data_IF_632942068566
#
_entry.id   IF_632942068566
#
_cell.length_a   1.000
_cell.length_b   1.000
_cell.length_c   1.000
_cell.angle_alpha   90.00
_cell.angle_beta   90.00
_cell.angle_gamma   90.00
#
_symmetry.space_group_name_H-M   'P 1'
#
loop_
_entity.id
_entity.type
_entity.pdbx_description
1 polymer ?
#
# COMPACT_ATOMS: atom_id res chain seq x y z
N UNK A 1 -21.39 -11.82 3.02
CA UNK A 1 -20.10 -12.13 4.22
C UNK A 1 -19.02 -11.00 3.83
N UNK A 2 -18.93 -9.81 5.07
CA UNK A 2 -17.69 -8.76 4.71
C UNK A 2 -16.80 -9.07 5.22
N UNK A 3 -15.47 -8.61 4.86
CA UNK A 3 -14.03 -9.17 4.88
C UNK A 3 -13.62 -7.62 5.75
N UNK A 4 -12.79 -7.28 6.40
CA UNK A 4 -12.16 -6.21 6.44
C UNK A 4 -10.31 -6.49 5.32
N UNK A 5 -10.55 -6.16 4.50
CA UNK A 5 -9.18 -5.99 3.92
C UNK A 5 -8.73 -4.91 3.29
N UNK A 6 -7.74 -4.48 3.39
CA UNK A 6 -7.26 -3.47 2.58
C UNK A 6 -5.71 -3.93 1.97
N UNK A 7 -5.69 -3.07 0.56
CA UNK A 7 -4.28 -3.46 -0.44
C UNK A 7 -3.28 -2.64 0.10
N UNK A 8 -2.12 -3.57 0.54
CA UNK A 8 -1.07 -2.91 0.78
C UNK A 8 -0.12 -2.69 -0.07
N UNK A 9 0.82 -1.60 0.27
CA UNK A 9 2.18 -0.96 -0.67
C UNK A 9 2.00 -2.23 -1.38
N UNK A 10 2.92 -3.75 -1.02
CA UNK A 10 3.04 -4.59 -1.73
C UNK A 10 2.00 -5.70 -1.52
N UNK A 11 1.20 -6.46 -2.58
CA UNK A 11 0.18 -7.14 -2.39
C UNK A 11 0.45 -8.04 -3.34
N UNK A 12 0.20 -9.59 -3.06
CA UNK A 12 0.64 -10.59 -3.91
C UNK A 12 -0.74 -11.59 -4.27
N UNK A 13 -1.02 -11.27 -5.36
CA UNK A 13 -2.58 -11.84 -5.89
C UNK A 13 -2.70 -13.63 -5.04
N UNK A 14 -3.75 -13.40 -4.79
CA UNK A 14 -4.57 -14.98 -4.34
C UNK A 14 -4.14 -16.00 -5.31
N UNK A 15 -3.64 -16.16 -6.62
CA UNK A 15 -3.33 -17.16 -7.33
C UNK A 15 -1.73 -17.10 -7.44
N UNK A 16 -0.75 -16.80 -6.69
CA UNK A 16 0.21 -16.44 -6.45
C UNK A 16 1.29 -16.05 -7.11
N UNK A 17 0.47 -15.64 -8.70
CA UNK A 17 1.60 -15.75 -9.69
C UNK A 17 2.00 -14.13 -10.21
N UNK A 18 1.46 -13.24 -9.48
CA UNK A 18 1.58 -11.65 -9.80
C UNK A 18 1.52 -10.90 -8.11
N UNK A 19 2.81 -9.91 -8.35
CA UNK A 19 2.70 -9.43 -7.38
C UNK A 19 2.65 -7.76 -7.33
N UNK A 20 1.93 -6.79 -6.81
CA UNK A 20 1.15 -5.62 -6.83
C UNK A 20 2.16 -4.62 -6.12
N UNK A 21 2.93 -3.88 -6.70
CA UNK A 21 3.44 -2.44 -6.19
C UNK A 21 2.46 -1.61 -6.14
N UNK A 22 2.52 -0.68 -5.21
CA UNK A 22 1.79 0.56 -5.15
C UNK A 22 2.79 1.58 -4.88
N UNK A 23 3.75 2.27 -5.71
CA UNK A 23 5.02 3.06 -5.19
C UNK A 23 4.24 4.35 -4.91
N UNK A 24 3.01 4.92 -4.96
CA UNK A 24 2.25 5.95 -4.34
C UNK A 24 1.35 5.61 -3.23
N UNK A 25 1.48 4.82 -2.74
CA UNK A 25 0.41 4.35 -1.40
C UNK A 25 0.42 5.50 -0.43
N UNK A 26 1.61 5.53 -0.74
CA UNK A 26 1.41 7.18 0.72
C UNK A 26 1.60 8.44 0.27
N UNK A 27 1.44 8.83 -1.45
CA UNK A 27 1.28 9.81 -1.60
C UNK A 27 -0.64 10.48 -1.63
N UNK A 28 -0.26 11.80 -1.21
CA UNK A 28 -1.69 12.67 -1.18
C UNK A 28 -2.71 12.86 -2.26
N UNK A 29 -3.63 12.60 -3.12
CA UNK A 29 -4.25 13.14 -4.18
C UNK A 29 -4.12 13.89 -4.78
N UNK A 30 -4.03 15.14 -3.83
CA UNK A 30 -3.96 16.27 -4.10
C UNK A 30 -2.31 16.85 -4.53
N UNK A 31 -1.61 16.00 -3.76
CA UNK A 31 0.26 15.93 -4.22
C UNK A 31 0.42 15.53 -5.93
N UNK A 32 -0.32 14.44 -5.83
CA UNK A 32 -0.54 13.65 -7.15
C UNK A 32 -0.81 14.30 -8.16
N UNK A 33 -1.56 15.22 -8.09
CA UNK A 33 -2.63 16.18 -9.10
C UNK A 33 -1.65 17.39 -9.38
N UNK A 34 -0.75 18.29 -8.27
CA UNK A 34 0.00 19.14 -8.85
C UNK A 34 1.25 18.69 -9.37
N UNK A 35 1.53 17.97 -8.77
CA UNK A 35 2.77 16.95 -9.45
C UNK A 35 2.56 16.54 -10.96
N UNK A 36 1.61 16.24 -11.06
CA UNK A 36 0.95 15.81 -12.74
C UNK A 36 0.55 17.56 -13.48
N UNK A 37 0.54 18.37 -12.81
CA UNK A 37 0.46 19.85 -13.77
C UNK A 37 1.04 20.13 -13.79
N UNK A 38 2.17 20.53 -12.53
CA UNK A 38 3.90 20.78 -12.96
C UNK A 38 4.39 20.14 -14.32
N UNK A 39 4.39 18.32 -14.03
CA UNK A 39 5.15 17.79 -15.35
C UNK A 39 4.47 18.01 -16.29
N UNK A 40 3.29 18.17 -16.55
CA UNK A 40 2.42 18.33 -17.78
C UNK A 40 1.98 17.02 -18.41
N UNK A 41 1.66 15.91 -17.46
CA UNK A 41 0.90 14.64 -17.86
C UNK A 41 -0.16 14.57 -18.82
N UNK A 42 -0.33 14.05 -19.65
CA UNK A 42 -0.95 13.78 -20.49
C UNK A 42 -2.65 12.59 -19.69
N UNK A 43 -3.12 13.64 -18.79
CA UNK A 43 -5.03 13.39 -18.08
C UNK A 43 -5.62 12.29 -19.30
N UNK A 44 -5.70 11.63 -19.46
CA UNK A 44 -7.09 11.01 -19.94
C UNK A 44 -8.56 10.88 -18.80
N UNK A 45 -9.18 11.84 -19.57
CA UNK A 45 -10.09 11.83 -18.99
C UNK A 45 -11.35 10.14 -19.01
N UNK A 46 -11.46 10.37 -17.56
CA UNK A 46 -12.35 8.77 -17.15
C UNK A 46 -13.56 9.26 -17.50
N UNK A 47 -14.35 9.06 -18.96
CA UNK A 47 -15.37 9.19 -19.81
C UNK A 47 -15.16 7.84 -20.42
N UNK A 48 -14.54 7.21 -20.96
CA UNK A 48 -14.04 6.23 -21.79
C UNK A 48 -14.58 4.69 -21.64
N UNK A 49 -14.63 4.76 -20.55
CA UNK A 49 -15.14 3.26 -19.85
C UNK A 49 -16.74 3.42 -19.58
N UNK A 50 -17.50 3.03 -20.56
CA UNK A 50 -19.11 3.21 -20.51
C UNK A 50 -19.87 2.19 -19.08
N UNK A 51 -19.25 2.22 -18.14
CA UNK A 51 -19.84 1.75 -17.29
C UNK A 51 -19.82 3.05 -15.82
N UNK A 52 -20.96 3.40 -15.52
CA UNK A 52 -21.41 4.10 -14.41
C UNK A 52 -21.49 3.21 -13.00
N UNK A 53 -19.93 2.74 -12.42
CA UNK A 53 -20.03 2.34 -11.16
C UNK A 53 -19.82 3.26 -10.20
N UNK A 54 -18.81 3.67 -10.12
CA UNK A 54 -18.32 5.22 -9.86
C UNK A 54 -19.01 5.55 -8.28
N UNK A 55 -20.66 5.52 -8.26
CA UNK A 55 -21.25 6.61 -7.32
C UNK A 55 -20.71 5.97 -6.02
N UNK A 56 -20.33 4.85 -5.99
CA UNK A 56 -20.24 4.20 -4.28
C UNK A 56 -19.07 5.08 -3.66
N UNK A 57 -17.93 4.31 -4.74
CA UNK A 57 -16.24 5.52 -4.49
C UNK A 57 -16.79 7.26 -4.54
N UNK A 58 -17.46 7.70 -4.90
CA UNK A 58 -17.37 8.76 -4.96
C UNK A 58 -17.94 9.60 -3.73
N UNK A 59 -19.55 8.46 -3.63
CA UNK A 59 -19.91 8.95 -2.14
C UNK A 59 -19.29 8.64 -0.82
N UNK A 60 -18.33 7.74 -0.38
CA UNK A 60 -17.41 7.93 0.00
C UNK A 60 -15.97 8.68 0.50
N UNK A 61 -15.82 8.93 -1.06
CA UNK A 61 -14.75 10.33 -1.04
C UNK A 61 -15.26 11.63 -0.59
N UNK A 62 -16.74 11.29 -0.81
CA UNK A 62 -17.58 12.84 -0.33
C UNK A 62 -17.86 12.31 1.52
N UNK A 63 -18.21 11.38 1.97
CA UNK A 63 -17.95 11.36 3.16
C UNK A 63 -16.94 11.31 3.76
N UNK A 64 -15.45 11.42 3.25
CA UNK A 64 -14.30 11.14 3.95
C UNK A 64 -13.46 12.68 3.75
N UNK A 65 -13.83 13.56 2.78
CA UNK A 65 -13.86 15.30 2.69
C UNK A 65 -14.73 15.69 3.88
N UNK A 66 -15.77 15.58 3.89
CA UNK A 66 -15.95 15.80 5.25
C UNK A 66 -16.14 15.58 6.27
N UNK A 67 -15.72 14.13 7.02
CA UNK A 67 -14.63 14.11 8.22
C UNK A 67 -13.28 14.32 8.22
N UNK A 68 -13.10 14.77 7.13
CA UNK A 68 -11.53 15.73 7.27
C UNK A 68 -11.73 17.36 7.91
N UNK A 69 -12.96 17.78 7.88
CA UNK A 69 -13.39 19.03 8.13
C UNK A 69 -13.89 19.67 9.72
N UNK A 70 -13.69 18.16 10.18
CA UNK A 70 -13.89 18.03 11.83
C UNK A 70 -12.89 17.21 12.41
N UNK A 71 -12.30 16.34 10.97
CA UNK A 71 -10.67 15.88 12.40
C UNK A 71 -9.60 16.24 10.72
N UNK A 72 -8.99 16.89 11.29
CA UNK A 72 -7.25 16.87 10.49
C UNK A 72 -6.96 15.68 10.28
N UNK A 73 -6.88 15.15 8.98
CA UNK A 73 -5.99 13.97 8.47
C UNK A 73 -6.29 12.79 8.60
N UNK A 74 -7.45 12.97 8.98
CA UNK A 74 -8.69 11.64 8.90
C UNK A 74 -7.68 10.19 7.71
N UNK A 75 -7.84 10.41 6.62
CA UNK A 75 -7.31 9.68 5.64
C UNK A 75 -5.65 8.91 6.75
N UNK A 76 -4.80 9.65 6.63
CA UNK A 76 -3.61 9.03 7.10
C UNK A 76 -3.73 8.60 8.39
N UNK A 77 -5.03 9.36 9.60
CA UNK A 77 -5.51 8.57 10.64
C UNK A 77 -5.93 7.07 10.19
N UNK A 78 -6.67 6.98 9.21
CA UNK A 78 -7.88 5.59 9.25
C UNK A 78 -6.60 4.64 8.40
N UNK A 79 -5.66 4.97 7.64
CA UNK A 79 -4.68 4.30 6.91
C UNK A 79 -3.33 3.59 8.23
N UNK A 80 -2.95 4.46 9.24
CA UNK A 80 -2.40 4.22 10.15
C UNK A 80 -3.22 3.17 11.06
N UNK A 81 -4.60 2.89 11.33
CA UNK A 81 -5.46 2.53 12.08
C UNK A 81 -5.18 0.83 11.55
N UNK A 82 -4.96 1.02 10.19
CA UNK A 82 -5.12 -0.24 9.45
C UNK A 82 -3.74 -1.33 9.88
N UNK A 83 -2.80 -0.41 10.40
CA UNK A 83 -1.42 -0.80 10.54
C UNK A 83 -1.57 -1.28 11.99
N UNK A 84 -1.99 -0.30 12.48
CA UNK A 84 -2.05 -0.44 14.14
C UNK A 84 -2.98 -1.05 14.78
N UNK A 85 -3.49 -2.55 14.49
CA UNK A 85 -4.41 -3.74 14.44
C UNK A 85 -4.26 -4.66 16.05
N UNK A 86 -5.25 -4.78 16.96
CA UNK A 86 -4.80 -5.20 18.19
C UNK A 86 -5.76 -6.57 18.48
N UNK A 87 -5.13 -7.53 18.00
CA UNK A 87 -6.16 -8.86 17.57
C UNK A 87 -7.14 -9.03 18.37
N UNK A 88 -7.03 -9.00 19.86
CA UNK A 88 -7.69 -9.10 20.73
C UNK A 88 -9.41 -8.14 20.28
N UNK A 89 -9.31 -7.33 19.89
CA UNK A 89 -10.58 -6.39 19.80
C UNK A 89 -10.74 -6.56 18.23
N UNK A 90 -10.39 -7.75 17.33
CA UNK A 90 -10.78 -7.88 16.08
C UNK A 90 -12.21 -9.04 16.00
N UNK A 91 -12.73 -9.62 17.06
CA UNK A 91 -13.62 -10.74 17.10
C UNK A 91 -13.22 -11.87 16.43
N UNK A 92 -12.03 -11.93 16.34
CA UNK A 92 -11.12 -13.21 14.87
C UNK A 92 -10.89 -14.02 16.33
N UNK A 93 -11.89 -15.40 16.24
CA UNK A 93 -11.15 -17.04 17.35
C UNK A 93 -10.03 -16.86 16.80
N UNK A 94 -9.58 -16.65 15.28
CA UNK A 94 -8.28 -17.34 14.36
C UNK A 94 -7.29 -16.11 15.27
N UNK A 95 -7.20 -15.16 15.67
CA UNK A 95 -6.69 -14.13 16.22
C UNK A 95 -6.61 -14.37 17.29
N UNK A 96 -7.75 -14.62 18.20
CA UNK A 96 -7.14 -14.63 19.60
C UNK A 96 -7.71 -15.54 19.94
N UNK A 97 -7.54 -16.21 21.41
CA UNK A 97 -8.21 -17.05 21.95
C UNK A 97 -8.82 -16.59 23.37
N UNK A 98 -10.02 -16.25 22.92
CA UNK A 98 -10.91 -15.58 23.95
C UNK A 98 -11.01 -16.64 25.40
N UNK A 99 -10.96 -17.78 25.21
CA UNK A 99 -10.95 -18.77 26.56
C UNK A 99 -10.25 -18.49 27.20
N UNK A 100 -8.79 -18.28 26.63
CA UNK A 100 -7.61 -18.79 27.27
C UNK A 100 -6.50 -17.08 27.65
N UNK A 101 -7.62 -16.39 26.49
CA UNK A 101 -6.97 -15.15 26.94
C UNK A 101 -5.40 -14.83 26.18
N UNK A 102 -5.29 -15.64 25.36
CA UNK A 102 -3.78 -15.76 24.62
C UNK A 102 -3.77 -15.43 23.18
N UNK A 103 -2.66 -14.13 22.48
CA UNK A 103 -2.80 -14.34 20.84
C UNK A 103 -2.72 -15.79 20.29
N UNK A 104 -3.33 -15.84 19.17
CA UNK A 104 -2.98 -16.87 18.15
C UNK A 104 -2.03 -16.45 16.73
N UNK A 105 -0.85 -17.34 16.55
CA UNK A 105 -0.01 -17.42 15.22
C UNK A 105 -1.57 -17.73 14.06
N UNK A 106 -1.48 -16.20 13.49
CA UNK A 106 -2.64 -17.03 12.45
C UNK A 106 -1.90 -17.47 11.38
N UNK A 107 -1.98 -18.83 10.68
CA UNK A 107 -1.62 -19.48 9.42
C UNK A 107 -1.44 -18.48 8.90
N UNK A 108 -0.68 -17.57 7.91
CA UNK A 108 -1.40 -16.68 6.77
C UNK A 108 -1.28 -17.71 5.54
N UNK A 109 -2.60 -17.68 4.94
CA UNK A 109 -2.69 -18.49 3.90
C UNK A 109 -2.01 -18.22 2.58
N UNK A 110 -1.67 -20.10 1.42
CA UNK A 110 -0.79 -19.82 0.81
C UNK A 110 -1.16 -18.68 -0.22
N UNK A 111 -0.29 -17.76 -0.72
CA UNK A 111 -0.28 -16.46 -1.62
C UNK A 111 -0.22 -15.19 -0.84
N UNK A 112 0.09 -15.27 0.98
CA UNK A 112 -0.15 -14.44 1.36
C UNK A 112 1.30 -13.99 1.71
N UNK A 113 2.65 -14.19 1.05
CA UNK A 113 3.90 -14.56 1.85
C UNK A 113 4.75 -13.35 1.84
N UNK A 114 5.80 -13.21 2.59
CA UNK A 114 6.64 -11.59 2.60
C UNK A 114 7.55 -11.77 1.36
N UNK A 115 7.14 -11.11 0.50
CA UNK A 115 7.92 -11.00 -0.85
C UNK A 115 9.56 -10.73 -0.48
N UNK A 116 9.71 -10.52 0.28
CA UNK A 116 11.35 -10.11 0.98
C UNK A 116 11.68 -11.68 0.90
N UNK A 117 11.33 -12.49 1.76
CA UNK A 117 11.47 -14.14 1.83
C UNK A 117 11.79 -14.90 0.49
N UNK A 118 11.35 -14.27 -0.40
CA UNK A 118 11.15 -15.30 -1.52
C UNK A 118 12.12 -14.62 -2.67
N UNK A 119 12.25 -12.95 -2.81
CA UNK A 119 13.35 -12.27 -3.11
C UNK A 119 14.84 -12.63 -2.79
N UNK A 120 14.63 -12.78 -1.32
CA UNK A 120 16.26 -13.17 -0.98
C UNK A 120 16.45 -15.10 -1.84
N UNK A 121 15.24 -15.67 -1.60
CA UNK A 121 15.14 -17.16 -1.97
C UNK A 121 15.93 -17.32 -3.52
N UNK A 122 15.34 -16.08 -4.24
CA UNK A 122 15.92 -16.21 -5.68
C UNK A 122 17.14 -15.06 -6.10
N UNK A 123 17.07 -14.13 -5.64
CA UNK A 123 18.55 -13.57 -5.82
C UNK A 123 19.14 -13.86 -4.42
N UNK A 124 20.37 -14.66 -4.35
CA UNK A 124 21.26 -15.69 -3.83
C UNK A 124 22.42 -14.70 -3.83
N UNK A 125 22.49 -13.18 -2.54
CA UNK A 125 23.41 -12.14 -2.50
C UNK A 125 24.58 -12.50 -3.03
N UNK A 126 25.68 -12.68 -4.15
CA UNK A 126 26.77 -12.38 -4.46
C UNK A 126 26.51 -11.02 -4.65
N UNK A 127 26.81 -10.03 -3.74
CA UNK A 127 26.89 -8.67 -3.62
C UNK A 127 27.44 -8.12 -4.56
N UNK A 128 26.89 -7.35 -5.64
CA UNK A 128 27.87 -6.29 -6.59
C UNK A 128 27.21 -5.23 -5.47
N UNK A 129 28.61 -4.96 -4.32
CA UNK A 129 28.38 -3.86 -3.77
C UNK A 129 27.55 -2.59 -4.63
N UNK A 130 26.37 -1.81 -4.21
CA UNK A 130 26.19 -0.66 -4.91
C UNK A 130 26.90 0.69 -4.13
N UNK A 131 28.21 0.21 -4.86
CA UNK A 131 29.41 1.70 -4.41
C UNK A 131 28.13 3.00 -4.60
N UNK A 132 28.13 3.90 -3.43
CA UNK A 132 27.62 5.10 -4.47
C UNK A 132 28.62 6.19 -4.61
N UNK A 133 29.19 5.82 -6.00
CA UNK A 133 29.99 6.65 -6.55
C UNK A 133 29.64 7.71 -8.06
N UNK A 134 28.96 8.22 -8.03
CA UNK A 134 27.87 9.01 -9.10
C UNK A 134 29.01 9.69 -9.59
N UNK A 135 29.84 10.57 -8.76
CA UNK A 135 30.68 11.45 -9.44
C UNK A 135 32.27 11.39 -9.57
N UNK A 136 32.38 9.96 -10.09
CA UNK A 136 33.65 9.20 -10.39
C UNK A 136 33.50 9.28 -12.10
N UNK A 137 32.10 8.73 -12.28
CA UNK A 137 31.90 8.29 -13.91
C UNK A 137 31.69 9.52 -14.91
N UNK A 138 31.96 10.69 -14.41
CA UNK A 138 31.64 12.05 -14.68
C UNK A 138 33.02 12.72 -15.52
N UNK A 139 34.02 12.02 -15.52
CA UNK A 139 34.97 12.58 -15.95
C UNK A 139 35.38 14.27 -15.70
N UNK A 140 35.09 15.18 -14.18
CA UNK A 140 35.74 16.18 -14.00
C UNK A 140 37.13 15.84 -12.92
N UNK A 141 38.24 16.41 -13.54
CA UNK A 141 39.09 16.51 -12.68
C UNK A 141 38.99 17.56 -11.79
N UNK A 142 39.30 17.24 -10.51
CA UNK A 142 40.13 18.39 -9.51
C UNK A 142 41.34 18.48 -9.18
N UNK A 143 41.72 18.80 -10.24
CA UNK A 143 43.35 19.44 -9.97
C UNK A 143 43.90 20.75 -10.81
#
# INVERSE_FOLDING_TARGET
VGQLKAMPPILRNDAGNNTIIRPLAYCQEKEIIKYSEERKFPIIPCNLCGSQPNLKRARVKRLLNELEKETPFIRSSIMTALTNVTGSHLLDNELYDFKNFEPMIKRIAPGHGSVEKELDAVFDHSEIAFTPNLMQTAGVDPS
#
